data_IF_730804072661
#
_entry.id   IF_730804072661
#
_cell.length_a   1.000
_cell.length_b   1.000
_cell.length_c   1.000
_cell.angle_alpha   90.00
_cell.angle_beta   90.00
_cell.angle_gamma   90.00
#
_symmetry.space_group_name_H-M   'P 1'
#
loop_
_entity.id
_entity.type
_entity.pdbx_description
1 polymer ?
#
# COMPACT_ATOMS: atom_id res chain seq x y z
N UNK A 1 -8.44 19.23 -3.70
CA UNK A 1 -9.12 18.70 -4.46
C UNK A 1 -9.51 17.33 -4.14
N UNK A 2 -10.02 16.90 -3.26
CA UNK A 2 -10.11 15.06 -3.24
C UNK A 2 -10.72 14.19 -4.59
N UNK A 3 -10.19 13.76 -4.93
CA UNK A 3 -10.22 12.63 -6.01
C UNK A 3 -11.63 11.38 -5.35
N UNK A 4 -12.98 11.32 -5.44
CA UNK A 4 -14.01 11.13 -5.36
C UNK A 4 -13.48 9.30 -4.86
N UNK A 5 -14.87 8.94 -4.51
CA UNK A 5 -15.07 7.57 -3.96
C UNK A 5 -14.67 6.79 -5.36
N UNK A 6 -14.49 5.37 -5.60
CA UNK A 6 -14.14 5.06 -6.29
C UNK A 6 -13.54 3.23 -6.16
N UNK A 7 -13.55 2.80 -7.37
CA UNK A 7 -13.16 1.07 -7.07
C UNK A 7 -11.32 0.94 -6.94
N UNK A 8 -11.30 -0.04 -6.20
CA UNK A 8 -10.10 -0.32 -5.96
C UNK A 8 -9.83 -1.73 -6.29
N UNK A 9 -9.02 -2.23 -7.17
CA UNK A 9 -8.65 -3.72 -7.34
C UNK A 9 -7.15 -3.92 -7.06
N UNK A 10 -6.59 -4.49 -6.07
CA UNK A 10 -5.22 -4.83 -5.91
C UNK A 10 -4.80 -6.21 -6.15
N UNK A 11 -3.29 -6.16 -6.58
CA UNK A 11 -3.20 -7.52 -6.80
C UNK A 11 -1.52 -7.81 -6.66
N UNK A 12 -0.99 -8.66 -7.02
CA UNK A 12 0.66 -9.13 -6.31
C UNK A 12 1.45 -8.25 -7.25
N UNK A 13 0.77 -7.41 -8.46
CA UNK A 13 1.40 -6.24 -9.24
C UNK A 13 1.14 -5.50 -9.29
N UNK A 14 0.10 -4.88 -9.07
CA UNK A 14 0.17 -3.34 -9.32
C UNK A 14 -1.32 -3.62 -8.02
N UNK A 15 -2.31 -2.06 -7.85
CA UNK A 15 -3.27 -1.28 -8.07
C UNK A 15 -3.91 -0.93 -8.35
N UNK A 16 -4.97 -0.93 -9.46
CA UNK A 16 -5.85 -0.24 -9.91
C UNK A 16 -7.29 0.24 -9.38
N UNK A 17 -6.73 2.17 -9.34
CA UNK A 17 -8.00 2.70 -9.29
C UNK A 17 -8.66 3.25 -10.31
N UNK A 18 -10.16 2.33 -10.04
CA UNK A 18 -11.04 2.80 -10.95
C UNK A 18 -12.11 4.20 -10.66
N UNK A 19 -11.48 5.03 -10.81
CA UNK A 19 -12.36 6.70 -10.97
C UNK A 19 -12.81 6.93 -12.29
N UNK A 20 -13.78 7.41 -12.41
CA UNK A 20 -14.71 7.83 -13.94
C UNK A 20 -13.80 8.76 -14.97
N UNK A 21 -12.86 9.73 -13.71
CA UNK A 21 -12.82 10.99 -14.44
C UNK A 21 -10.54 10.51 -14.88
N UNK A 22 -10.28 9.94 -13.57
CA UNK A 22 -8.73 9.96 -13.44
C UNK A 22 -8.61 8.43 -12.84
N UNK A 23 -8.68 7.36 -13.98
CA UNK A 23 -7.89 6.55 -13.22
C UNK A 23 -6.60 6.34 -12.99
N UNK A 24 -6.42 5.44 -11.64
CA UNK A 24 -4.74 5.75 -11.19
C UNK A 24 -4.09 4.09 -10.94
N UNK A 25 -3.38 4.20 -12.28
CA UNK A 25 -2.58 2.32 -12.49
C UNK A 25 -1.29 2.65 -11.44
N UNK A 26 -1.10 1.86 -10.37
CA UNK A 26 0.11 1.93 -9.44
C UNK A 26 0.95 0.27 -9.27
N UNK A 27 1.79 0.44 -10.83
CA UNK A 27 2.42 -0.96 -11.05
C UNK A 27 3.84 -0.83 -9.50
N UNK A 28 3.83 -1.89 -8.56
CA UNK A 28 4.48 -1.54 -7.64
C UNK A 28 6.00 -1.70 -7.61
N UNK A 29 6.50 -2.31 -9.20
CA UNK A 29 7.59 -1.74 -9.93
C UNK A 29 8.28 -0.55 -9.84
N UNK A 30 7.46 -0.12 -10.80
CA UNK A 30 7.20 1.45 -10.89
C UNK A 30 7.34 2.18 -9.82
N UNK A 31 7.13 1.79 -9.06
CA UNK A 31 7.16 3.43 -7.31
C UNK A 31 8.31 3.80 -7.06
N UNK A 32 8.81 4.59 -6.69
CA UNK A 32 9.90 5.42 -6.19
C UNK A 32 10.16 5.81 -4.60
N UNK A 33 9.01 5.50 -3.97
CA UNK A 33 8.68 5.22 -2.40
C UNK A 33 7.56 4.89 -2.30
N UNK A 34 7.38 3.74 -0.91
CA UNK A 34 6.15 3.62 -0.31
C UNK A 34 5.97 3.93 1.11
N UNK A 35 5.09 4.40 2.15
CA UNK A 35 5.12 4.61 3.17
C UNK A 35 3.45 4.24 4.00
N UNK A 36 3.10 3.89 4.68
CA UNK A 36 2.24 3.95 5.39
C UNK A 36 1.93 4.77 6.92
N UNK A 37 1.30 6.12 5.90
CA UNK A 37 1.46 6.98 7.47
C UNK A 37 0.30 6.83 8.07
N UNK A 38 -0.69 6.05 8.28
CA UNK A 38 -1.71 5.76 9.54
C UNK A 38 -2.10 4.59 8.54
N UNK A 39 -3.18 3.70 9.51
CA UNK A 39 -3.39 2.43 9.18
C UNK A 39 -4.25 1.80 7.90
N UNK A 40 -4.80 3.52 7.57
CA UNK A 40 -5.55 3.57 6.36
C UNK A 40 -5.12 4.29 5.36
N UNK A 41 -3.64 4.89 5.38
CA UNK A 41 -3.42 5.55 4.18
C UNK A 41 -2.31 5.48 3.74
N UNK A 42 -1.85 4.80 2.42
CA UNK A 42 -0.93 4.56 1.60
C UNK A 42 -0.18 5.49 1.07
N UNK A 43 0.70 5.95 1.22
CA UNK A 43 1.71 6.82 0.69
C UNK A 43 2.72 6.55 -0.59
N UNK A 44 3.11 7.00 -1.59
CA UNK A 44 3.72 6.48 -2.78
C UNK A 44 3.91 7.58 -3.56
N UNK A 45 5.35 7.41 -4.30
CA UNK A 45 5.83 8.07 -5.15
C UNK A 45 6.08 7.39 -6.55
N UNK A 46 6.18 7.86 -7.66
CA UNK A 46 6.13 7.72 -8.99
C UNK A 46 6.47 8.63 -10.05
N UNK A 47 7.08 8.12 -11.10
CA UNK A 47 7.17 9.30 -12.43
C UNK A 47 5.90 8.89 -13.09
N UNK A 48 4.98 10.26 -13.81
CA UNK A 48 4.08 9.89 -14.37
C UNK A 48 4.26 9.24 -16.19
N UNK A 49 4.04 8.29 -16.23
CA UNK A 49 4.37 7.66 -17.60
C UNK A 49 3.67 8.54 -19.03
N UNK A 50 3.05 9.49 -18.80
CA UNK A 50 2.62 10.24 -19.67
C UNK A 50 3.12 11.66 -19.53
N UNK A 51 4.05 11.98 -19.28
CA UNK A 51 5.13 13.05 -18.87
C UNK A 51 4.67 13.74 -17.80
N UNK A 52 3.31 13.92 -16.70
CA UNK A 52 3.97 14.75 -15.69
C UNK A 52 4.74 14.75 -14.96
N UNK A 53 5.84 13.74 -14.78
CA UNK A 53 7.03 14.02 -13.94
C UNK A 53 6.72 13.39 -12.48
N UNK A 54 7.56 13.98 -11.52
CA UNK A 54 7.34 12.83 -10.25
C UNK A 54 6.09 13.59 -9.63
N UNK A 55 5.33 12.34 -9.30
CA UNK A 55 4.10 12.77 -8.41
C UNK A 55 4.44 11.68 -7.20
N UNK A 56 3.57 12.21 -6.35
CA UNK A 56 3.24 12.00 -4.76
C UNK A 56 1.71 11.91 -4.48
N UNK A 57 1.27 10.55 -4.24
CA UNK A 57 -0.10 10.31 -3.96
C UNK A 57 -0.44 9.83 -2.83
N UNK A 58 -1.76 10.15 -2.05
CA UNK A 58 -2.18 9.50 -0.94
C UNK A 58 -3.35 8.71 -0.93
N UNK A 59 -3.83 7.53 -1.03
CA UNK A 59 -4.58 6.72 -0.90
C UNK A 59 -5.12 6.30 0.28
N UNK A 60 -6.40 6.97 1.15
CA UNK A 60 -7.56 6.40 2.06
C UNK A 60 -8.23 5.21 1.35
N UNK A 61 -8.07 4.13 1.83
CA UNK A 61 -7.90 2.45 1.86
C UNK A 61 -8.19 1.62 3.03
N UNK A 62 -8.91 1.19 3.38
CA UNK A 62 -9.07 0.10 4.22
C UNK A 62 -7.96 -1.66 3.85
N UNK A 63 -7.36 -1.37 2.64
CA UNK A 63 -6.50 -1.93 1.64
C UNK A 63 -5.13 -1.46 2.14
N UNK A 64 -4.94 -0.56 3.02
CA UNK A 64 -3.80 0.59 2.72
C UNK A 64 -2.39 -0.29 3.08
N UNK A 65 -2.47 -1.40 4.48
CA UNK A 65 -1.68 -1.88 5.22
C UNK A 65 -1.47 -3.52 3.40
N UNK A 66 -1.60 -3.92 3.31
CA UNK A 66 -2.02 -4.65 2.31
C UNK A 66 -1.15 -4.26 0.92
N UNK A 67 -1.69 -2.92 0.63
CA UNK A 67 -0.60 -2.57 -0.66
C UNK A 67 0.54 -1.76 -0.50
N UNK A 68 0.70 -1.30 1.14
CA UNK A 68 2.25 -1.47 1.51
C UNK A 68 2.91 -2.58 1.47
N UNK A 69 2.60 -3.56 2.19
CA UNK A 69 3.37 -4.84 2.09
C UNK A 69 3.41 -5.47 0.59
N UNK A 70 2.44 -5.40 -0.53
CA UNK A 70 2.49 -6.00 -1.48
C UNK A 70 3.71 -5.40 -2.43
N UNK A 71 3.59 -3.55 -2.32
CA UNK A 71 4.69 -3.33 -2.74
C UNK A 71 5.82 -2.83 -2.03
N UNK A 72 5.83 -3.17 -1.11
CA UNK A 72 7.41 -3.03 -0.15
C UNK A 72 8.36 -4.14 -0.34
N UNK A 73 7.54 -5.62 -0.14
CA UNK A 73 8.13 -6.58 -0.72
C UNK A 73 8.60 -7.14 -2.33
N UNK A 74 7.97 -6.29 -3.08
CA UNK A 74 8.11 -6.52 -4.19
C UNK A 74 9.84 -5.40 -5.13
N UNK A 75 9.64 -3.96 -4.08
CA UNK A 75 10.50 -2.61 -4.83
C UNK A 75 11.28 -2.71 -3.40
N UNK A 76 11.02 -2.72 -2.13
CA UNK A 76 11.72 -2.41 -1.00
C UNK A 76 11.69 -3.17 0.03
N UNK A 77 12.66 -4.41 0.04
CA UNK A 77 12.65 -5.39 0.80
C UNK A 77 13.04 -4.88 2.23
N UNK A 78 14.15 -3.72 2.05
CA UNK A 78 14.84 -3.15 3.10
C UNK A 78 14.18 -2.10 3.66
N UNK A 79 13.29 -1.97 3.25
CA UNK A 79 11.95 -0.76 4.04
C UNK A 79 11.77 -0.68 5.34
N UNK A 80 12.55 0.40 6.47
CA UNK A 80 11.79 0.32 7.71
C UNK A 80 11.04 -0.63 8.47
N UNK A 81 9.80 0.03 7.75
CA UNK A 81 8.81 -0.62 8.50
C UNK A 81 8.65 -1.98 8.04
N UNK A 82 9.04 -2.32 6.99
CA UNK A 82 8.44 -3.94 6.43
C UNK A 82 9.61 -4.89 7.57
N UNK A 83 10.56 -4.29 7.75
CA UNK A 83 11.44 -5.00 8.81
C UNK A 83 11.20 -5.13 10.45
N UNK A 84 10.51 -3.96 10.58
CA UNK A 84 9.95 -4.24 12.02
C UNK A 84 8.64 -4.44 12.13
N UNK A 85 7.92 -5.30 11.44
CA UNK A 85 6.98 -5.61 11.27
C UNK A 85 5.56 -3.95 11.34
N UNK A 86 6.30 -2.73 11.59
CA UNK A 86 5.17 -1.57 11.93
C UNK A 86 4.06 -1.43 10.86
N UNK A 87 3.95 -2.00 9.85
CA UNK A 87 2.77 -2.17 9.21
C UNK A 87 1.51 -2.95 9.78
N UNK A 88 1.88 -3.54 10.32
CA UNK A 88 0.27 -4.46 10.78
C UNK A 88 0.12 -3.69 11.71
N UNK A 89 -1.56 -4.06 12.45
CA UNK A 89 -1.79 -3.07 12.92
C UNK A 89 -1.47 -3.84 14.59
N UNK A 90 -1.11 -3.11 15.66
CA UNK A 90 -0.41 -3.03 16.97
C UNK A 90 -1.37 -4.31 17.46
N UNK A 91 -2.39 -4.50 17.27
CA UNK A 91 -3.29 -5.71 18.04
C UNK A 91 -3.22 -7.09 17.03
N UNK A 92 -2.19 -7.05 16.14
CA UNK A 92 -2.53 -8.26 15.10
C UNK A 92 -2.36 -9.42 15.68
N UNK A 93 -1.17 -9.79 16.30
CA UNK A 93 -0.91 -10.85 16.99
C UNK A 93 -1.81 -11.40 17.88
N UNK A 94 -2.54 -10.51 18.87
CA UNK A 94 -3.35 -10.55 18.88
C UNK A 94 -4.99 -11.33 18.64
N UNK A 95 -4.86 -10.60 17.76
CA UNK A 95 -5.96 -11.02 16.96
C UNK A 95 -6.12 -12.20 16.33
N UNK A 96 -4.64 -13.12 15.73
CA UNK A 96 -4.75 -13.62 15.22
C UNK A 96 -4.99 -15.09 16.37
N UNK A 97 -4.37 -14.74 17.46
CA UNK A 97 -4.84 -15.88 18.43
C UNK A 97 -5.83 -15.66 19.00
N UNK A 98 -6.76 -14.61 18.97
CA UNK A 98 -7.82 -15.14 18.83
C UNK A 98 -9.51 -15.19 18.25
N UNK A 99 -8.66 -15.33 16.73
CA UNK A 99 -9.65 -16.58 15.99
C UNK A 99 -8.90 -17.67 15.73
N UNK A 100 -7.86 -18.00 16.89
CA UNK A 100 -6.80 -19.53 16.29
C UNK A 100 -6.33 -19.64 15.49
N UNK A 101 -5.69 -18.58 14.59
CA UNK A 101 -5.05 -18.79 13.21
C UNK A 101 -3.34 -18.58 14.11
N UNK A 102 -2.76 -19.41 13.54
CA UNK A 102 -1.00 -19.43 13.56
C UNK A 102 -0.92 -18.04 13.35
N UNK A 103 0.22 -17.30 13.88
CA UNK A 103 0.58 -16.05 13.82
C UNK A 103 1.82 -15.99 13.07
N UNK A 104 2.49 -15.22 11.79
CA UNK A 104 3.79 -15.61 11.53
C UNK A 104 4.40 -14.35 12.36
N UNK A 105 5.48 -14.84 12.16
CA UNK A 105 6.75 -14.03 13.20
C UNK A 105 7.22 -13.03 11.61
N UNK A 106 6.53 -11.89 12.31
CA UNK A 106 6.75 -10.89 11.67
C UNK A 106 7.62 -9.89 11.56
N UNK A 107 8.53 -10.33 13.02
CA UNK A 107 9.37 -9.41 13.75
C UNK A 107 10.83 -10.54 13.56
#
# INVERSE_FOLDING_TARGET
>A
MADGPGELTVTNRRAYFGQTARPLDLNWSGLQSVDLVGPDVFRCSFQDANGGGYCTVQLHSMWASLMFALAAHVAFPAHPRLLSGGWLPPDFEARCAAVGADCPSVR
#
